data_IF_839686777617
#
_entry.id   IF_839686777617
#
_cell.length_a   1.000
_cell.length_b   1.000
_cell.length_c   1.000
_cell.angle_alpha   90.00
_cell.angle_beta   90.00
_cell.angle_gamma   90.00
#
_symmetry.space_group_name_H-M   'P 1'
#
loop_
_entity.id
_entity.type
_entity.pdbx_description
1 polymer ?
#
# COMPACT_ATOMS: atom_id res chain seq x y z
N UNK A 1 25.59 24.18 17.77
CA UNK A 1 24.67 23.11 18.04
C UNK A 1 25.22 21.22 17.78
N UNK A 2 25.13 20.92 19.07
CA UNK A 2 25.87 19.65 19.44
C UNK A 2 25.38 18.29 18.19
N UNK A 3 26.90 17.57 18.67
CA UNK A 3 26.75 16.37 17.91
C UNK A 3 25.72 15.31 18.50
N UNK A 4 24.65 15.45 19.37
CA UNK A 4 23.76 14.42 19.83
C UNK A 4 22.66 14.88 19.22
N UNK A 5 22.12 15.89 18.59
CA UNK A 5 21.11 15.98 17.81
C UNK A 5 21.01 15.35 15.84
N UNK A 6 22.67 15.45 15.89
CA UNK A 6 22.81 14.28 14.34
C UNK A 6 22.44 12.91 14.79
N UNK A 7 22.93 12.24 15.49
CA UNK A 7 22.84 11.34 16.41
C UNK A 7 21.20 10.58 16.68
N UNK A 8 20.42 11.44 16.72
CA UNK A 8 19.06 11.27 17.05
C UNK A 8 18.43 10.74 16.17
N UNK A 9 18.92 11.64 14.99
CA UNK A 9 18.06 11.95 13.41
C UNK A 9 18.86 10.89 12.70
N UNK A 10 19.60 10.50 12.68
CA UNK A 10 20.65 9.23 12.39
C UNK A 10 19.70 8.15 12.53
N UNK A 11 19.36 7.65 14.29
CA UNK A 11 18.89 6.66 14.65
C UNK A 11 17.48 6.61 14.50
N UNK A 12 16.42 7.72 14.35
CA UNK A 12 14.96 7.96 13.59
C UNK A 12 15.11 7.70 12.05
N UNK A 13 16.20 8.00 11.17
CA UNK A 13 15.92 7.71 9.83
C UNK A 13 16.77 6.36 9.63
N UNK A 14 17.44 5.93 10.13
CA UNK A 14 18.17 4.87 10.13
C UNK A 14 17.15 3.41 11.15
N UNK A 15 15.45 3.90 11.92
CA UNK A 15 14.52 3.04 11.87
C UNK A 15 13.39 2.87 11.04
N UNK A 16 13.90 4.10 10.17
CA UNK A 16 12.39 4.31 8.63
C UNK A 16 12.55 3.95 7.74
N UNK A 17 13.72 4.09 7.22
CA UNK A 17 14.04 3.33 5.89
C UNK A 17 15.51 2.82 5.17
N UNK A 18 15.55 2.03 6.39
CA UNK A 18 17.59 1.40 6.39
C UNK A 18 18.01 0.82 4.54
N UNK A 19 19.08 1.71 4.51
CA UNK A 19 20.04 1.67 3.22
C UNK A 19 20.19 -0.03 2.86
N UNK A 20 19.62 -0.78 1.79
CA UNK A 20 20.20 -2.09 1.43
C UNK A 20 19.43 -2.91 2.74
N UNK A 21 19.12 -3.96 1.92
CA UNK A 21 17.79 -5.23 2.64
C UNK A 21 16.88 -4.55 3.21
N UNK A 22 16.32 -3.29 3.67
CA UNK A 22 15.08 -2.82 4.47
C UNK A 22 14.49 -2.08 2.92
N UNK A 23 14.99 -1.86 1.79
CA UNK A 23 14.24 -1.17 0.31
C UNK A 23 13.29 -2.61 0.21
N UNK A 24 14.26 -3.74 0.01
CA UNK A 24 13.60 -4.91 -0.88
C UNK A 24 12.55 -5.37 0.52
N UNK A 25 12.81 -5.46 1.76
CA UNK A 25 12.06 -5.73 2.33
C UNK A 25 10.86 -4.88 2.42
N UNK A 26 11.07 -3.75 2.29
CA UNK A 26 9.76 -2.99 2.07
C UNK A 26 9.27 -3.27 0.57
N UNK A 27 9.81 -3.38 -0.53
CA UNK A 27 9.31 -4.30 -1.49
C UNK A 27 8.55 -5.55 -1.72
N UNK A 28 9.12 -6.20 -0.86
CA UNK A 28 8.35 -7.51 -0.50
C UNK A 28 7.48 -7.27 0.98
N UNK A 29 7.33 -6.37 1.62
CA UNK A 29 6.18 -6.10 2.41
C UNK A 29 5.15 -5.35 1.82
N UNK A 30 5.40 -4.48 0.92
CA UNK A 30 4.31 -4.10 -0.17
C UNK A 30 3.66 -5.11 -1.10
N UNK A 31 4.92 -6.34 -1.50
CA UNK A 31 4.57 -7.45 -2.40
C UNK A 31 3.76 -8.33 -1.64
N UNK A 32 3.92 -8.88 -0.49
CA UNK A 32 3.38 -9.61 0.62
C UNK A 32 2.14 -9.18 0.83
N UNK A 33 2.02 -7.47 1.14
CA UNK A 33 0.82 -6.90 1.32
C UNK A 33 0.47 -6.94 0.20
N UNK A 34 0.36 -6.88 -1.05
CA UNK A 34 -0.50 -7.21 -2.40
C UNK A 34 -0.85 -8.49 -2.35
N UNK A 35 0.19 -9.40 -1.88
CA UNK A 35 -0.48 -10.63 -1.72
C UNK A 35 -1.53 -11.15 -0.68
N UNK A 36 -1.55 -10.79 0.90
CA UNK A 36 -2.50 -10.85 1.64
C UNK A 36 -3.50 -10.31 0.93
N UNK A 37 -3.81 -8.87 0.30
CA UNK A 37 -4.91 -8.37 -0.18
C UNK A 37 -5.19 -9.30 -1.24
N UNK A 38 -4.55 -10.04 -2.43
CA UNK A 38 -4.50 -11.11 -3.37
C UNK A 38 -5.68 -12.34 -1.91
N UNK A 39 -5.19 -12.78 -1.16
CA UNK A 39 -5.37 -13.86 0.01
C UNK A 39 -6.51 -13.75 0.68
N UNK A 40 -6.55 -12.53 0.96
CA UNK A 40 -7.85 -11.73 1.59
C UNK A 40 -8.86 -11.58 0.35
N UNK A 41 -8.92 -12.05 -0.77
CA UNK A 41 -9.99 -11.65 -2.06
C UNK A 41 -10.07 -13.31 -2.37
N UNK A 42 -9.11 -14.43 -2.12
CA UNK A 42 -9.18 -16.05 -2.10
C UNK A 42 -10.33 -16.25 -1.66
N UNK A 43 -10.80 -16.81 -1.88
CA UNK A 43 -12.61 -17.88 -1.10
C UNK A 43 -11.77 -18.32 0.54
N UNK A 44 -11.92 -17.90 1.46
CA UNK A 44 -11.97 -18.52 2.78
C UNK A 44 -12.98 -19.99 2.52
N UNK A 45 -12.28 -21.01 2.82
CA UNK A 45 -13.08 -22.09 3.02
C UNK A 45 -13.54 -22.09 4.82
N UNK A 46 -14.45 -21.43 4.98
CA UNK A 46 -14.58 -22.18 6.40
C UNK A 46 -14.98 -23.74 6.27
N UNK A 47 -13.78 -23.89 6.67
CA UNK A 47 -14.07 -25.37 6.95
C UNK A 47 -14.82 -26.25 8.38
N UNK A 48 -15.75 -26.92 8.20
CA UNK A 48 -16.54 -27.48 9.41
C UNK A 48 -15.47 -27.81 10.43
N UNK A 49 -14.65 -28.32 9.93
CA UNK A 49 -13.26 -29.13 10.62
C UNK A 49 -12.60 -27.97 12.25
N UNK A 50 -12.94 -26.66 11.82
CA UNK A 50 -12.32 -25.65 12.30
C UNK A 50 -13.62 -25.17 13.40
N UNK A 51 -15.18 -25.68 13.13
CA UNK A 51 -16.35 -24.97 14.17
C UNK A 51 -16.43 -25.81 15.29
N UNK A 52 -16.13 -25.54 16.68
CA UNK A 52 -16.19 -26.47 17.36
C UNK A 52 -17.95 -26.89 17.23
N UNK A 53 -17.67 -28.47 17.82
CA UNK A 53 -19.47 -28.96 18.14
C UNK A 53 -19.60 -28.53 19.95
N UNK A 54 -21.06 -28.37 19.03
CA UNK A 54 -22.06 -27.08 20.30
C UNK A 54 -21.96 -26.16 20.00
N UNK A 55 -20.87 -25.71 19.40
CA UNK A 55 -20.71 -23.78 19.02
C UNK A 55 -21.95 -23.10 18.42
N UNK A 56 -22.73 -21.95 18.15
CA UNK A 56 -23.75 -21.08 17.21
C UNK A 56 -22.65 -20.14 16.61
N UNK A 57 -22.18 -20.88 15.54
CA UNK A 57 -22.22 -19.81 14.27
C UNK A 57 -23.07 -18.98 13.38
N UNK A 58 -22.93 -17.72 13.29
CA UNK A 58 -24.04 -16.62 12.66
C UNK A 58 -23.39 -16.51 11.15
N UNK A 59 -23.20 -16.74 10.19
CA UNK A 59 -22.91 -16.67 8.56
C UNK A 59 -23.97 -15.93 8.40
N UNK A 60 -23.35 -14.19 8.64
CA UNK A 60 -24.06 -13.17 7.52
C UNK A 60 -23.31 -13.08 5.80
N UNK A 61 -23.96 -13.19 5.04
CA UNK A 61 -23.23 -12.79 3.50
C UNK A 61 -24.19 -11.03 3.49
N UNK A 62 -23.23 -10.81 3.23
CA UNK A 62 -23.24 -9.27 2.38
C UNK A 62 -24.69 -9.26 1.12
N UNK A 63 -25.70 -8.73 1.34
CA UNK A 63 -26.42 -8.35 0.23
C UNK A 63 -26.20 -8.23 -1.18
N UNK A 64 -26.48 -8.84 -2.70
CA UNK A 64 -26.05 -8.54 -3.42
C UNK A 64 -25.55 -6.76 -3.77
N UNK A 65 -24.45 -6.15 -4.34
CA UNK A 65 -24.60 -4.98 -4.80
C UNK A 65 -25.88 -4.14 -5.72
N UNK A 66 -26.33 -2.98 -5.08
CA UNK A 66 -27.06 -2.55 -6.14
C UNK A 66 -26.10 -1.78 -7.29
N UNK A 67 -27.33 -1.12 -8.02
CA UNK A 67 -27.19 -0.75 -9.27
C UNK A 67 -26.31 0.50 -9.41
N UNK A 68 -26.73 1.50 -7.83
CA UNK A 68 -26.22 2.78 -7.65
C UNK A 68 -24.25 2.44 -6.96
N UNK A 69 -24.65 1.29 -6.53
CA UNK A 69 -23.65 0.68 -6.16
C UNK A 69 -22.35 0.64 -7.36
N UNK A 70 -23.03 -0.62 -8.01
CA UNK A 70 -22.07 -1.24 -9.52
C UNK A 70 -21.31 0.05 -10.04
N UNK A 71 -22.07 1.09 -10.46
CA UNK A 71 -21.59 2.25 -11.35
C UNK A 71 -20.87 3.05 -9.95
N UNK A 72 -21.02 3.34 -8.95
CA UNK A 72 -20.01 3.96 -7.88
C UNK A 72 -18.36 3.25 -7.91
N UNK A 73 -18.26 1.82 -7.91
CA UNK A 73 -17.31 1.11 -7.82
C UNK A 73 -16.98 0.71 -9.66
N UNK A 74 -17.75 0.65 -10.38
CA UNK A 74 -17.07 0.87 -11.95
C UNK A 74 -16.12 2.68 -11.90
N UNK A 75 -16.94 3.54 -11.46
CA UNK A 75 -16.35 4.72 -11.24
C UNK A 75 -14.75 4.94 -10.76
N UNK A 76 -14.76 4.56 -9.41
CA UNK A 76 -13.50 4.17 -8.24
C UNK A 76 -12.79 3.32 -8.92
N UNK A 77 -13.39 2.49 -9.84
CA UNK A 77 -12.25 1.27 -10.32
C UNK A 77 -11.37 2.01 -11.41
N UNK A 78 -12.68 2.82 -12.17
CA UNK A 78 -11.75 3.43 -13.47
C UNK A 78 -10.54 4.69 -13.15
N UNK A 79 -11.11 5.42 -11.89
CA UNK A 79 -10.38 6.68 -11.41
C UNK A 79 -9.06 6.09 -10.62
N UNK A 80 -9.00 4.30 -9.84
CA UNK A 80 -7.87 4.22 -9.68
C UNK A 80 -6.96 3.47 -10.87
N UNK A 81 -7.39 2.61 -12.03
CA UNK A 81 -6.66 2.51 -12.97
C UNK A 81 -6.15 3.78 -14.06
N UNK A 82 -6.53 4.93 -13.60
CA UNK A 82 -5.49 5.95 -14.45
C UNK A 82 -4.73 6.65 -13.60
N UNK A 83 -4.76 6.12 -11.64
CA UNK A 83 -3.94 6.57 -11.26
C UNK A 83 -2.69 5.42 -11.23
N UNK A 84 -2.99 4.37 -11.03
CA UNK A 84 -1.49 3.59 -11.34
C UNK A 84 -1.04 3.65 -12.87
N UNK A 85 -1.58 3.53 -13.38
CA UNK A 85 -1.09 4.42 -14.72
C UNK A 85 -0.26 5.74 -14.54
N UNK A 86 -0.82 6.64 -13.64
CA UNK A 86 0.15 7.71 -13.82
C UNK A 86 0.96 7.98 -12.61
N UNK A 87 0.95 7.16 -12.07
CA UNK A 87 2.15 6.68 -10.74
C UNK A 87 2.97 5.05 -11.55
N UNK A 88 2.61 5.16 -12.35
CA UNK A 88 3.56 3.73 -12.94
C UNK A 88 5.42 4.64 -12.95
N UNK A 89 6.38 4.01 -12.65
CA UNK A 89 7.71 4.11 -13.21
C UNK A 89 8.23 4.71 -14.49
N UNK A 90 8.31 5.93 -14.60
CA UNK A 90 8.70 6.23 -16.35
C UNK A 90 9.91 5.47 -16.51
N UNK A 91 10.21 5.49 -17.89
CA UNK A 91 11.57 4.83 -18.49
C UNK A 91 13.12 6.06 -17.41
N UNK A 92 12.72 6.88 -17.80
CA UNK A 92 13.41 7.81 -16.96
C UNK A 92 13.60 7.98 -15.35
N UNK A 93 12.53 7.44 -14.77
CA UNK A 93 12.86 7.08 -13.22
C UNK A 93 13.18 5.85 -12.80
N UNK A 94 12.98 4.68 -13.48
CA UNK A 94 13.98 3.53 -13.71
C UNK A 94 15.90 3.68 -14.25
N UNK A 95 15.89 4.63 -15.20
CA UNK A 95 17.05 4.62 -15.46
C UNK A 95 17.74 5.51 -14.71
N UNK A 96 17.61 6.55 -14.00
CA UNK A 96 18.01 7.61 -12.52
C UNK A 96 17.77 6.85 -11.26
N UNK A 97 16.83 5.83 -10.97
CA UNK A 97 17.23 4.61 -10.35
C UNK A 97 18.32 3.29 -10.42
N UNK A 98 18.73 2.65 -11.59
CA UNK A 98 19.91 2.53 -11.38
C UNK A 98 21.26 3.06 -11.56
N UNK A 99 20.83 4.29 -11.98
CA UNK A 99 22.65 4.95 -11.87
C UNK A 99 22.67 5.45 -10.30
N UNK A 100 21.33 5.88 -9.81
CA UNK A 100 21.58 6.26 -7.90
C UNK A 100 22.31 4.95 -7.09
N UNK A 101 21.49 3.69 -7.56
CA UNK A 101 22.01 2.06 -7.01
C UNK A 101 23.43 2.27 -7.38
N UNK A 102 23.84 2.20 -8.79
CA UNK A 102 25.36 2.19 -8.63
C UNK A 102 26.47 3.18 -8.32
N UNK A 103 25.71 4.09 -7.74
CA UNK A 103 26.52 5.35 -7.13
C UNK A 103 26.69 4.68 -5.48
N UNK A 104 25.69 4.28 -5.20
CA UNK A 104 25.61 3.92 -3.48
C UNK A 104 26.24 2.72 -3.57
N UNK A 105 26.03 1.59 -4.56
CA UNK A 105 27.28 0.81 -4.32
C UNK A 105 28.82 1.02 -4.48
N UNK A 106 28.85 1.60 -5.39
CA UNK A 106 30.37 2.29 -5.22
C UNK A 106 30.77 3.31 -4.14
N UNK A 107 29.87 3.99 -3.59
CA UNK A 107 30.35 4.61 -2.28
C UNK A 107 30.60 3.53 -1.05
N UNK A 108 30.02 2.03 -1.21
CA UNK A 108 29.66 1.85 0.39
C UNK A 108 30.90 0.69 -0.64
N UNK A 109 31.36 0.57 -1.89
CA UNK A 109 32.33 -0.41 -1.81
C UNK A 109 33.75 0.19 -1.51
N UNK A 110 33.77 1.83 -1.31
CA UNK A 110 35.51 2.03 -1.29
C UNK A 110 35.46 2.81 0.05
N UNK A 111 36.91 2.96 0.26
CA UNK A 111 37.04 2.81 1.92
C UNK A 111 36.59 4.28 1.89
N UNK A 112 36.30 4.42 3.51
CA UNK A 112 36.13 5.63 3.88
C UNK A 112 36.48 6.79 4.14
N UNK A 113 36.38 8.01 4.01
CA UNK A 113 36.88 9.11 3.52
C UNK A 113 37.63 9.31 2.68
N UNK A 114 38.15 8.50 1.29
CA UNK A 114 38.91 8.50 0.21
C UNK A 114 38.08 9.54 -0.65
N UNK A 115 38.70 10.16 -1.54
CA UNK A 115 37.82 11.18 -1.98
C UNK A 115 37.38 10.49 -3.50
N UNK A 116 37.18 9.25 -3.96
CA UNK A 116 36.67 8.17 -4.53
C UNK A 116 35.14 8.09 -3.78
N UNK A 117 35.00 7.55 -2.96
CA UNK A 117 34.05 7.92 -1.65
C UNK A 117 32.91 9.35 -2.35
N UNK A 118 33.92 9.76 -1.63
CA UNK A 118 32.87 11.33 -1.62
C UNK A 118 32.55 11.90 -2.31
N UNK A 119 33.19 11.27 -3.83
CA UNK A 119 32.63 11.88 -5.16
C UNK A 119 31.42 10.80 -5.47
N UNK A 120 31.29 10.18 -5.03
CA UNK A 120 30.19 8.90 -5.01
C UNK A 120 29.06 9.24 -4.63
N UNK A 121 29.35 9.71 -3.20
CA UNK A 121 28.09 10.08 -2.12
C UNK A 121 27.94 11.65 -2.35
N UNK A 122 28.18 12.58 -3.11
CA UNK A 122 28.03 13.45 -3.76
C UNK A 122 27.47 13.26 -4.87
N UNK A 123 27.34 12.14 -6.13
CA UNK A 123 26.68 11.90 -7.13
C UNK A 123 25.35 11.33 -6.40
N UNK A 124 25.18 10.20 -5.62
CA UNK A 124 24.46 9.57 -4.93
C UNK A 124 23.24 10.60 -4.49
N UNK A 125 23.66 11.32 -3.84
CA UNK A 125 22.85 12.41 -3.45
C UNK A 125 21.79 13.58 -4.88
N UNK A 126 22.92 13.86 -5.06
CA UNK A 126 22.42 14.37 -6.92
C UNK A 126 21.16 13.67 -7.58
N UNK A 127 21.37 12.47 -7.69
CA UNK A 127 20.67 11.56 -8.29
C UNK A 127 19.37 11.39 -7.41
N UNK A 128 19.81 11.34 -6.23
CA UNK A 128 18.23 10.95 -5.28
C UNK A 128 17.19 12.54 -5.24
N UNK A 129 18.29 13.36 -5.24
CA UNK A 129 17.44 14.80 -5.57
C UNK A 129 16.48 14.71 -6.64
N UNK A 130 17.04 14.23 -7.70
CA UNK A 130 16.45 13.74 -8.76
C UNK A 130 15.40 12.82 -8.91
N UNK A 131 15.26 11.92 -8.37
CA UNK A 131 14.90 10.61 -8.24
C UNK A 131 13.70 11.19 -7.57
N UNK A 132 13.76 11.79 -6.07
CA UNK A 132 12.82 12.13 -5.55
C UNK A 132 12.04 13.28 -6.20
N UNK A 133 12.45 14.04 -6.57
CA UNK A 133 11.73 14.87 -7.88
C UNK A 133 11.01 14.71 -8.95
N UNK A 134 11.54 13.33 -9.64
CA UNK A 134 10.77 12.65 -10.70
C UNK A 134 9.61 11.64 -10.08
N UNK A 135 9.68 11.11 -9.00
CA UNK A 135 8.75 10.54 -8.28
C UNK A 135 7.28 11.06 -7.15
N UNK A 136 7.65 12.60 -7.39
CA UNK A 136 7.20 13.53 -6.21
C UNK A 136 5.64 13.61 -6.95
N UNK A 137 4.27 13.33 -6.30
CA UNK A 137 3.13 13.59 -6.70
C UNK A 137 2.55 14.34 -7.28
N UNK A 138 1.76 14.15 -8.53
CA UNK A 138 1.62 15.54 -9.42
C UNK A 138 0.57 16.27 -8.93
N UNK A 139 -0.10 17.42 -9.39
CA UNK A 139 -1.18 17.91 -9.01
C UNK A 139 -2.35 17.02 -9.97
N UNK A 140 -2.15 16.47 -10.73
CA UNK A 140 -3.03 15.10 -11.24
C UNK A 140 -3.24 13.86 -10.37
N UNK A 141 -2.09 13.64 -10.08
CA UNK A 141 -2.26 12.48 -9.08
C UNK A 141 -3.02 12.45 -7.93
N UNK A 142 -2.71 13.74 -7.24
CA UNK A 142 -3.15 14.49 -6.67
C UNK A 142 -4.63 14.22 -6.14
N UNK A 143 -5.06 14.52 -7.49
CA UNK A 143 -6.49 14.82 -7.64
C UNK A 143 -7.27 13.58 -8.11
N UNK A 144 -6.43 12.63 -8.04
CA UNK A 144 -7.42 11.23 -8.74
C UNK A 144 -7.22 10.79 -7.27
N UNK A 145 -6.29 10.72 -6.31
CA UNK A 145 -6.50 10.48 -5.10
C UNK A 145 -7.62 11.13 -4.18
N UNK A 146 -7.84 12.13 -4.63
CA UNK A 146 -8.98 12.63 -3.51
C UNK A 146 -10.40 12.29 -4.65
N UNK A 147 -10.14 12.02 -5.44
CA UNK A 147 -11.64 11.61 -6.85
C UNK A 147 -11.60 10.14 -5.83
N UNK A 148 -10.70 9.20 -5.75
CA UNK A 148 -11.07 7.90 -5.08
C UNK A 148 -11.61 7.94 -3.95
N UNK A 149 -10.64 8.86 -3.04
CA UNK A 149 -11.37 9.10 -1.50
C UNK A 149 -12.79 9.04 -1.50
N UNK A 150 -13.53 10.25 -2.32
CA UNK A 150 -14.51 10.87 -2.51
C UNK A 150 -15.30 9.67 -2.96
N UNK A 151 -15.20 8.90 -3.84
CA UNK A 151 -15.82 7.25 -4.61
C UNK A 151 -15.99 6.25 -3.17
N UNK A 152 -15.11 6.49 -2.67
CA UNK A 152 -14.67 5.55 -1.36
C UNK A 152 -15.99 5.69 -0.01
N UNK A 153 -15.86 7.18 0.13
CA UNK A 153 -16.60 7.59 0.96
C UNK A 153 -18.49 7.55 0.66
N UNK A 154 -18.72 7.92 -0.46
CA UNK A 154 -20.02 7.33 -1.28
C UNK A 154 -20.68 6.19 -1.00
N UNK A 155 -19.36 4.96 -1.27
CA UNK A 155 -19.34 3.78 -1.55
C UNK A 155 -19.54 3.24 0.22
N UNK A 156 -19.12 4.19 1.24
CA UNK A 156 -19.48 3.13 1.99
C UNK A 156 -20.31 3.69 3.16
N UNK A 157 -21.16 4.64 2.15
CA UNK A 157 -22.85 5.09 3.40
C UNK A 157 -23.64 4.48 1.99
N UNK A 158 -23.55 4.37 1.09
CA UNK A 158 -24.36 3.37 0.05
C UNK A 158 -24.65 1.78 0.63
N UNK A 159 -23.55 1.61 1.36
CA UNK A 159 -23.03 0.08 1.68
C UNK A 159 -23.59 -0.11 3.55
N UNK A 160 -23.64 1.13 3.69
CA UNK A 160 -24.14 0.90 5.14
C UNK A 160 -25.50 0.85 5.12
N UNK A 161 -26.16 2.38 4.11
CA UNK A 161 -27.75 1.96 3.81
C UNK A 161 -28.24 0.59 3.06
N UNK A 162 -27.32 0.09 2.56
CA UNK A 162 -27.70 -1.46 2.20
C UNK A 162 -28.08 -2.63 3.23
N UNK A 163 -26.94 -2.02 4.28
CA UNK A 163 -27.07 -3.21 5.38
C UNK A 163 -28.58 -2.59 6.14
N UNK A 164 -28.14 -1.36 6.78
CA UNK A 164 -29.70 -1.07 8.22
C UNK A 164 -31.00 -1.35 7.76
N UNK A 165 -31.25 -2.00 6.61
CA UNK A 165 -32.94 -2.72 6.32
C UNK A 165 -32.39 -4.20 6.77
N UNK A 166 -31.45 -4.23 6.52
CA UNK A 166 -30.96 -6.18 7.19
C UNK A 166 -30.77 -6.20 8.50
N UNK A 167 -30.22 -5.59 9.23
CA UNK A 167 -29.90 -5.24 10.27
C UNK A 167 -31.60 -4.94 11.08
N UNK A 168 -32.50 -4.17 10.46
CA UNK A 168 -33.92 -4.38 11.18
C UNK A 168 -35.22 -5.05 10.70
N UNK A 169 -34.88 -6.07 9.85
CA UNK A 169 -35.67 -7.16 9.87
C UNK A 169 -34.71 -8.47 9.85
N UNK A 170 -34.04 -8.54 11.03
CA UNK A 170 -33.44 -10.13 11.23
C UNK A 170 -34.76 -10.89 12.28
N UNK A 171 -35.14 -11.54 10.74
CA UNK A 171 -35.32 -12.84 11.14
C UNK A 171 -34.22 -13.65 12.10
N UNK A 172 -34.91 -14.35 12.67
CA UNK A 172 -34.25 -15.19 13.68
C UNK A 172 -32.83 -15.64 13.02
N UNK A 173 -31.57 -16.23 13.21
CA UNK A 173 -30.59 -16.35 12.52
C UNK A 173 -30.85 -17.48 12.14
N UNK A 174 -30.46 -18.67 10.89
CA UNK A 174 -30.24 -19.86 11.11
C UNK A 174 -29.04 -20.05 11.78
N UNK A 175 -29.24 -20.19 12.62
CA UNK A 175 -28.36 -20.85 13.55
C UNK A 175 -28.02 -22.68 13.40
N UNK A 176 -27.10 -22.85 12.44
CA UNK A 176 -26.25 -24.13 12.27
C UNK A 176 -25.89 -24.89 13.80
N UNK A 177 -26.31 -25.57 14.27
CA UNK A 177 -25.45 -26.24 15.78
C UNK A 177 -24.61 -27.49 14.57
N UNK A 178 -23.22 -27.19 14.70
CA UNK A 178 -22.60 -28.40 14.32
C UNK A 178 -22.30 -29.66 15.67
N UNK A 179 -22.67 -30.90 14.66
CA UNK A 179 -22.65 -31.58 15.62
C UNK A 179 -21.78 -32.61 15.56
#
# INVERSE_FOLDING_TARGET
MSVTAKRLRAVALDKAFGGGLAGFAASAAIGWGVDQLRKANDPISLEVSSLRPGEQYIVSTRPPMARAERTLDAKRRAAQRKLDNATAPSAKVRKTAKKLARQQRLAAKRAAGSAGQLKAEAKAERLGQRFDRLTAPTRRTVRLQRQIAAYDAVLSVERAKALAPTQRKRRRPRTRTYR
#
